data_IF_002217098973
#
_entry.id   IF_002217098973
#
_cell.length_a   1.000
_cell.length_b   1.000
_cell.length_c   1.000
_cell.angle_alpha   90.00
_cell.angle_beta   90.00
_cell.angle_gamma   90.00
#
_symmetry.space_group_name_H-M   'P 1'
#
loop_
_entity.id
_entity.type
_entity.pdbx_description
1 polymer ?
#
# COMPACT_ATOMS: atom_id res chain seq x y z
N UNK A 1 50.84 -23.37 5.28
CA UNK A 1 51.04 -21.60 5.03
C UNK A 1 49.54 -21.64 4.04
N UNK A 2 48.70 -20.81 4.51
CA UNK A 2 47.95 -19.93 4.46
C UNK A 2 47.42 -20.25 2.91
N UNK A 3 46.24 -20.91 3.23
CA UNK A 3 44.27 -20.30 2.47
C UNK A 3 44.87 -19.40 0.81
N UNK A 4 43.75 -19.94 0.07
CA UNK A 4 42.73 -18.43 -0.59
C UNK A 4 41.60 -19.38 -0.65
N UNK A 5 40.37 -19.66 -0.11
CA UNK A 5 39.29 -20.02 -0.27
C UNK A 5 38.59 -18.07 -0.87
N UNK A 6 38.09 -18.52 -2.56
CA UNK A 6 37.82 -17.48 -3.16
C UNK A 6 36.30 -17.49 -3.36
N UNK A 7 35.96 -16.27 -1.98
CA UNK A 7 34.13 -16.49 -2.19
C UNK A 7 33.93 -16.14 -3.43
N UNK A 8 33.72 -16.85 -4.25
CA UNK A 8 32.51 -16.28 -5.05
C UNK A 8 30.97 -15.85 -4.61
N UNK A 9 31.00 -14.45 -4.24
CA UNK A 9 29.78 -13.98 -3.48
C UNK A 9 29.05 -14.08 -5.18
N UNK A 10 27.85 -14.48 -5.42
CA UNK A 10 26.69 -14.66 -6.13
C UNK A 10 26.04 -13.08 -6.64
N UNK A 11 26.74 -12.81 -7.22
CA UNK A 11 26.10 -11.34 -7.72
C UNK A 11 24.67 -11.60 -8.47
N UNK A 12 23.67 -11.48 -7.31
CA UNK A 12 22.32 -11.96 -8.52
C UNK A 12 22.16 -10.56 -9.49
N UNK A 13 22.72 -11.15 -10.57
CA UNK A 13 22.25 -10.47 -12.00
C UNK A 13 20.47 -9.91 -12.10
N UNK A 14 20.75 -8.29 -11.79
CA UNK A 14 19.70 -7.35 -11.71
C UNK A 14 18.87 -7.65 -12.68
N UNK A 15 17.45 -8.39 -13.12
CA UNK A 15 16.88 -8.34 -14.18
C UNK A 15 17.10 -7.17 -15.31
N UNK A 16 16.71 -7.19 -16.52
CA UNK A 16 17.21 -5.91 -17.39
C UNK A 16 15.62 -4.91 -17.00
N UNK A 17 16.10 -3.51 -17.42
CA UNK A 17 15.47 -2.97 -17.62
C UNK A 17 13.56 -3.56 -18.31
N UNK A 18 14.08 -3.44 -19.11
CA UNK A 18 12.76 -4.26 -20.31
C UNK A 18 11.88 -5.19 -19.82
N UNK A 19 12.64 -6.11 -19.33
CA UNK A 19 11.90 -7.23 -18.38
C UNK A 19 11.19 -6.39 -17.16
N UNK A 20 11.73 -5.99 -16.35
CA UNK A 20 10.64 -5.34 -15.39
C UNK A 20 9.39 -4.49 -15.59
N UNK A 21 9.67 -3.36 -16.43
CA UNK A 21 8.97 -2.75 -17.19
C UNK A 21 7.44 -3.75 -17.92
N UNK A 22 8.09 -5.22 -18.67
CA UNK A 22 6.88 -5.57 -19.16
C UNK A 22 6.24 -6.30 -17.78
N UNK A 23 7.16 -6.67 -16.73
CA UNK A 23 6.31 -7.39 -15.68
C UNK A 23 5.14 -6.22 -15.31
N UNK A 24 5.56 -5.06 -14.95
CA UNK A 24 4.48 -3.85 -14.52
C UNK A 24 3.59 -3.47 -15.54
N UNK A 25 3.86 -3.53 -16.52
CA UNK A 25 2.49 -3.96 -17.67
C UNK A 25 1.21 -5.04 -18.08
N UNK A 26 2.14 -6.07 -17.58
CA UNK A 26 1.77 -7.31 -18.01
C UNK A 26 0.70 -7.44 -16.35
N UNK A 27 0.57 -6.72 -15.25
CA UNK A 27 0.50 -7.16 -14.30
C UNK A 27 0.73 -8.11 -13.36
N UNK A 28 1.67 -9.03 -13.64
CA UNK A 28 2.21 -10.38 -13.15
C UNK A 28 3.14 -9.86 -11.83
N UNK A 29 3.29 -8.33 -11.87
CA UNK A 29 4.09 -8.12 -10.46
C UNK A 29 2.98 -7.06 -9.86
N UNK A 30 1.95 -7.80 -8.82
CA UNK A 30 0.81 -7.00 -8.14
C UNK A 30 1.17 -6.73 -6.61
N UNK A 31 2.09 -7.07 -6.18
CA UNK A 31 2.12 -7.08 -4.73
C UNK A 31 2.76 -6.17 -4.43
N UNK A 32 2.21 -5.29 -2.63
CA UNK A 32 2.97 -4.46 -2.55
C UNK A 32 4.39 -4.11 -2.14
N UNK A 33 5.21 -5.65 -2.26
CA UNK A 33 6.59 -5.66 -1.86
C UNK A 33 7.47 -6.03 -3.14
N UNK A 34 6.91 -6.61 -3.92
CA UNK A 34 7.39 -6.71 -5.75
C UNK A 34 7.41 -5.07 -6.14
N UNK A 35 6.02 -4.07 -6.01
CA UNK A 35 6.23 -3.17 -6.77
C UNK A 35 7.09 -2.18 -5.92
N UNK A 36 7.28 -2.61 -4.88
CA UNK A 36 8.41 -1.58 -3.91
C UNK A 36 9.52 -1.75 -4.37
N UNK A 37 9.78 -3.47 -4.37
CA UNK A 37 11.13 -4.11 -5.45
C UNK A 37 11.60 -3.39 -6.52
N UNK A 38 10.44 -3.01 -7.58
CA UNK A 38 10.71 -2.10 -8.69
C UNK A 38 10.80 -1.07 -8.64
N UNK A 39 9.96 -0.05 -7.43
CA UNK A 39 10.14 1.29 -7.35
C UNK A 39 11.98 1.60 -7.20
N UNK A 40 12.59 1.10 -5.97
CA UNK A 40 13.62 1.02 -5.76
C UNK A 40 14.69 0.81 -6.43
N UNK A 41 14.26 -0.42 -7.70
CA UNK A 41 15.85 -0.42 -8.92
C UNK A 41 15.40 0.71 -9.68
N UNK A 42 14.21 1.02 -10.52
CA UNK A 42 14.07 2.62 -10.83
C UNK A 42 14.88 3.50 -10.58
N UNK A 43 14.82 3.97 -8.92
CA UNK A 43 15.53 4.69 -8.32
C UNK A 43 16.56 5.10 -8.19
N UNK A 44 17.26 3.55 -8.70
CA UNK A 44 18.54 3.53 -8.38
C UNK A 44 19.54 3.30 -9.61
N UNK A 45 18.71 3.50 -10.95
CA UNK A 45 19.05 3.58 -11.86
C UNK A 45 20.02 4.95 -12.15
N UNK A 46 21.40 4.61 -12.97
CA UNK A 46 22.37 5.59 -13.32
C UNK A 46 22.15 6.32 -14.78
N UNK A 47 21.26 6.02 -15.60
CA UNK A 47 21.23 6.25 -17.05
C UNK A 47 19.65 6.49 -16.75
N UNK A 48 19.52 8.17 -16.95
CA UNK A 48 18.34 8.73 -17.40
C UNK A 48 17.18 8.04 -18.07
N UNK A 49 17.50 7.38 -19.21
CA UNK A 49 16.42 7.00 -19.93
C UNK A 49 15.98 5.67 -19.41
N UNK A 50 16.90 5.05 -18.79
CA UNK A 50 15.83 4.19 -18.21
C UNK A 50 14.97 4.66 -16.83
N UNK A 51 15.37 5.74 -15.88
CA UNK A 51 15.00 6.14 -15.11
C UNK A 51 13.47 6.47 -15.72
N UNK A 52 13.66 7.41 -16.89
CA UNK A 52 12.50 7.59 -17.60
C UNK A 52 11.27 6.64 -17.62
N UNK A 53 12.21 5.78 -18.54
CA UNK A 53 11.14 4.40 -19.09
C UNK A 53 10.30 3.76 -18.10
N UNK A 54 10.76 3.77 -16.60
CA UNK A 54 10.00 3.67 -15.51
C UNK A 54 8.89 4.27 -14.94
N UNK A 55 8.44 5.45 -15.50
CA UNK A 55 7.58 6.57 -15.02
C UNK A 55 6.01 6.04 -14.95
N UNK A 56 5.79 5.86 -16.58
CA UNK A 56 4.50 5.55 -16.54
C UNK A 56 3.96 4.18 -16.69
N UNK A 57 5.15 3.42 -16.27
CA UNK A 57 4.51 2.59 -16.04
C UNK A 57 4.33 1.55 -14.42
N UNK A 58 4.91 2.49 -13.78
CA UNK A 58 5.04 2.70 -12.55
C UNK A 58 4.14 2.98 -11.68
N UNK A 59 4.17 4.25 -12.51
CA UNK A 59 2.80 4.75 -12.03
C UNK A 59 1.31 3.90 -12.14
N UNK A 60 1.11 3.48 -13.36
CA UNK A 60 0.29 3.05 -13.83
C UNK A 60 -0.36 1.56 -13.00
N UNK A 61 1.10 1.02 -12.54
CA UNK A 61 1.07 -0.27 -11.76
C UNK A 61 0.73 -0.14 -10.22
N UNK A 62 0.92 0.85 -9.77
CA UNK A 62 0.63 1.49 -8.37
C UNK A 62 -0.66 1.93 -8.62
N UNK A 63 -1.67 2.74 -9.68
CA UNK A 63 -2.99 2.69 -10.20
C UNK A 63 -3.76 1.54 -9.95
N UNK A 64 -2.91 0.57 -10.54
CA UNK A 64 -3.80 -0.74 -10.75
C UNK A 64 -3.62 -1.34 -9.18
N UNK A 65 -2.55 -1.62 -8.45
CA UNK A 65 -2.57 -2.05 -7.13
C UNK A 65 -4.27 -1.68 -6.42
N UNK A 66 -3.98 -0.21 -6.21
CA UNK A 66 -5.55 0.13 -5.75
C UNK A 66 -6.63 -0.02 -6.02
N UNK A 67 -6.56 -0.22 -7.34
CA UNK A 67 -8.18 -0.39 -8.21
C UNK A 67 -8.55 -1.80 -8.20
N UNK A 68 -7.28 -2.78 -8.46
CA UNK A 68 -7.81 -4.01 -7.86
C UNK A 68 -7.98 -4.42 -6.37
N UNK A 69 -8.60 -6.04 -6.43
CA UNK A 69 -8.50 -6.40 -4.93
C UNK A 69 -7.31 -6.95 -4.24
N UNK A 70 -6.07 -6.27 -5.00
CA UNK A 70 -4.91 -6.98 -4.22
C UNK A 70 -4.56 -5.73 -2.82
N UNK A 71 -4.96 -5.01 -3.57
CA UNK A 71 -4.70 -3.80 -1.97
C UNK A 71 -5.67 -4.07 -0.49
N UNK A 72 -6.68 -4.47 -1.05
CA UNK A 72 -7.53 -5.04 -0.07
C UNK A 72 -7.13 -6.32 0.86
N UNK A 73 -6.80 -6.79 -0.13
CA UNK A 73 -6.13 -8.21 0.21
C UNK A 73 -5.07 -7.97 1.11
N UNK A 74 -4.15 -7.81 0.61
CA UNK A 74 -2.93 -7.17 1.84
C UNK A 74 -3.14 -6.91 3.13
N UNK A 75 -4.19 -5.48 2.76
CA UNK A 75 -4.95 -5.21 4.45
C UNK A 75 -5.51 -5.73 5.34
N UNK A 76 -6.39 -7.16 4.23
CA UNK A 76 -6.93 -8.56 5.63
C UNK A 76 -6.00 -9.06 5.62
N UNK A 77 -5.06 -9.17 5.20
CA UNK A 77 -3.89 -10.14 5.80
C UNK A 77 -3.35 -9.65 6.97
N UNK A 78 -3.01 -8.44 7.17
CA UNK A 78 -2.49 -7.46 7.87
C UNK A 78 -3.85 -7.56 9.30
N UNK A 79 -4.77 -7.85 9.20
CA UNK A 79 -6.25 -7.36 10.07
C UNK A 79 -6.96 -8.89 10.04
N UNK A 80 -6.59 -9.97 10.80
CA UNK A 80 -7.25 -11.02 11.08
C UNK A 80 -8.15 -10.96 11.70
N UNK A 81 -8.33 -10.27 12.88
CA UNK A 81 -9.53 -10.44 13.73
C UNK A 81 -10.74 -9.47 13.40
N UNK A 82 -10.17 -8.57 13.07
CA UNK A 82 -11.30 -7.25 12.37
C UNK A 82 -11.27 -7.46 10.81
N UNK A 83 -11.40 -7.69 9.60
CA UNK A 83 -11.24 -7.68 8.26
C UNK A 83 -11.42 -5.84 7.91
N UNK A 84 -10.59 -5.32 7.21
CA UNK A 84 -10.48 -4.25 6.84
C UNK A 84 -11.33 -3.78 6.26
N UNK A 85 -11.98 -2.91 6.12
CA UNK A 85 -13.31 -2.10 5.76
C UNK A 85 -12.86 -2.31 3.91
N UNK A 86 -13.67 -2.45 3.11
CA UNK A 86 -13.23 -2.23 1.50
C UNK A 86 -13.79 -0.97 1.64
N UNK A 87 -14.74 -0.19 1.88
CA UNK A 87 -15.05 1.11 1.60
C UNK A 87 -14.02 2.24 1.68
N UNK A 88 -12.99 1.87 2.80
CA UNK A 88 -12.04 2.83 3.14
C UNK A 88 -11.58 3.03 2.24
N UNK A 89 -11.05 1.86 1.45
CA UNK A 89 -10.31 1.90 0.11
C UNK A 89 -10.69 2.89 -0.74
N UNK A 90 -11.99 2.22 -0.90
CA UNK A 90 -12.55 3.11 -2.03
C UNK A 90 -12.99 4.44 -1.99
N UNK A 91 -13.01 5.09 -0.94
CA UNK A 91 -13.22 6.38 -0.71
C UNK A 91 -12.06 7.20 -0.40
N UNK A 92 -10.83 6.42 -0.13
CA UNK A 92 -9.59 7.00 -0.06
C UNK A 92 -8.85 7.48 -1.64
N UNK A 93 -9.06 6.11 -2.49
CA UNK A 93 -9.34 6.49 -3.86
C UNK A 93 -9.74 7.28 -4.35
N UNK A 94 -11.11 7.65 -4.20
CA UNK A 94 -11.57 8.94 -4.78
C UNK A 94 -11.27 10.36 -4.50
N UNK A 95 -10.95 10.22 -3.08
CA UNK A 95 -10.34 11.07 -2.59
C UNK A 95 -8.85 11.80 -3.15
N UNK A 96 -8.04 11.08 -3.31
CA UNK A 96 -6.79 11.00 -4.06
C UNK A 96 -7.19 11.91 -5.52
N UNK A 97 -7.83 10.72 -6.13
CA UNK A 97 -8.19 11.61 -7.65
C UNK A 97 -9.10 12.70 -7.70
N UNK A 98 -9.63 13.64 -6.08
CA UNK A 98 -9.95 14.67 -6.20
C UNK A 98 -9.60 15.64 -5.50
N UNK A 99 -8.15 15.28 -5.22
CA UNK A 99 -7.67 15.97 -4.38
C UNK A 99 -6.28 16.70 -5.81
N UNK A 100 -6.25 18.17 -5.80
CA UNK A 100 -5.21 18.60 -6.62
C UNK A 100 -3.96 18.09 -6.32
N UNK A 101 -3.54 18.85 -5.13
CA UNK A 101 -2.31 17.93 -4.52
C UNK A 101 -2.03 16.66 -4.79
N UNK A 102 -2.80 15.72 -5.12
CA UNK A 102 -2.32 13.91 -5.51
C UNK A 102 -0.94 14.22 -6.44
N UNK A 103 -1.00 15.14 -7.62
CA UNK A 103 -0.11 15.31 -8.41
C UNK A 103 1.61 15.53 -7.89
N UNK A 104 1.37 15.47 -6.70
CA UNK A 104 2.83 15.48 -5.89
C UNK A 104 3.40 14.08 -5.61
N UNK A 105 2.84 12.99 -6.24
CA UNK A 105 3.24 11.81 -6.00
C UNK A 105 2.63 11.19 -7.04
N UNK A 106 3.88 10.01 -7.53
CA UNK A 106 3.03 8.90 -8.68
C UNK A 106 3.29 7.58 -7.83
N UNK A 107 2.45 7.65 -6.76
CA UNK A 107 2.74 6.48 -6.31
C UNK A 107 0.99 6.86 -5.43
N UNK A 108 0.22 6.35 -6.16
CA UNK A 108 -1.42 6.15 -5.83
C UNK A 108 -1.55 5.20 -4.37
N UNK A 109 -1.07 4.41 -4.19
CA UNK A 109 -1.04 3.38 -3.07
C UNK A 109 -0.57 3.93 -1.93
N UNK A 110 0.48 4.89 -2.10
CA UNK A 110 0.95 5.59 -0.70
C UNK A 110 0.15 6.92 -0.31
N UNK A 111 -0.89 7.54 -1.36
CA UNK A 111 -1.67 8.64 -1.24
C UNK A 111 -2.45 8.33 -0.76
N UNK A 112 -3.50 7.01 -0.82
CA UNK A 112 -4.36 6.52 -0.73
C UNK A 112 -3.87 6.02 0.61
N UNK A 113 -3.24 5.41 1.13
CA UNK A 113 -2.59 5.04 2.48
C UNK A 113 -2.49 5.79 3.58
N UNK A 114 -1.89 7.46 2.79
CA UNK A 114 -2.17 8.54 3.72
C UNK A 114 -3.47 9.03 3.92
N UNK A 115 -4.29 9.12 2.50
CA UNK A 115 -5.89 9.52 3.13
C UNK A 115 -6.35 8.87 4.21
N UNK A 116 -6.15 7.94 4.26
CA UNK A 116 -6.39 6.65 5.11
C UNK A 116 -6.33 7.05 6.53
N UNK A 117 -5.17 7.52 6.87
CA UNK A 117 -4.82 7.69 7.90
C UNK A 117 -4.99 9.08 8.85
N UNK A 118 -4.59 10.35 7.83
CA UNK A 118 -4.65 12.11 7.74
C UNK A 118 -6.88 12.32 7.85
N UNK A 119 -7.03 11.84 7.01
CA UNK A 119 -8.67 12.26 6.97
C UNK A 119 -9.69 11.44 7.81
N UNK A 120 -8.99 11.30 8.75
CA UNK A 120 -10.08 10.47 10.05
C UNK A 120 -10.89 9.22 9.31
N UNK A 121 -11.08 8.56 8.15
CA UNK A 121 -11.44 7.44 7.68
C UNK A 121 -11.52 6.37 8.49
N UNK A 122 -10.47 5.65 9.13
CA UNK A 122 -10.34 5.04 9.98
C UNK A 122 -11.59 4.52 11.37
N UNK A 123 -11.61 5.51 11.72
CA UNK A 123 -12.75 5.85 13.17
C UNK A 123 -14.21 5.76 12.28
N UNK A 124 -14.38 6.26 11.75
CA UNK A 124 -15.41 6.90 10.64
C UNK A 124 -16.33 5.37 10.66
N UNK A 125 -15.28 4.63 9.77
CA UNK A 125 -15.90 2.74 9.24
C UNK A 125 -15.50 1.93 10.27
N UNK A 126 -14.99 2.46 11.51
CA UNK A 126 -14.89 1.44 12.38
C UNK A 126 -16.30 1.29 13.62
N UNK A 127 -16.91 3.03 13.56
CA UNK A 127 -17.69 3.14 14.31
C UNK A 127 -19.35 2.68 12.89
N UNK A 128 -19.03 3.10 12.15
CA UNK A 128 -20.52 2.28 11.03
C UNK A 128 -20.27 0.93 10.89
N UNK A 129 -18.95 0.27 10.96
CA UNK A 129 -19.39 -1.47 11.00
C UNK A 129 -19.49 -1.78 12.36
N UNK A 130 -18.89 -1.18 12.92
CA UNK A 130 -19.05 -1.95 14.92
C UNK A 130 -20.88 -1.37 15.12
N UNK A 131 -21.54 -0.40 14.26
CA UNK A 131 -22.89 -0.34 14.04
C UNK A 131 -23.86 -1.45 13.71
N UNK A 132 -23.43 -2.12 12.58
CA UNK A 132 -24.22 -3.07 11.91
C UNK A 132 -24.79 -4.09 12.84
N UNK A 133 -26.15 -4.54 12.83
CA UNK A 133 -26.94 -5.32 13.82
C UNK A 133 -26.04 -6.79 13.37
N UNK A 134 -25.44 -7.21 12.04
CA UNK A 134 -24.93 -8.28 12.07
C UNK A 134 -23.75 -8.75 13.34
N UNK A 135 -23.17 -7.72 13.57
CA UNK A 135 -22.57 -7.86 14.64
C UNK A 135 -22.73 -7.94 16.12
N UNK A 136 -23.68 -8.11 16.25
CA UNK A 136 -24.82 -8.37 17.78
C UNK A 136 -25.18 -9.61 17.60
N UNK A 137 -25.57 -10.34 16.18
CA UNK A 137 -26.86 -11.22 16.26
C UNK A 137 -28.04 -10.65 16.79
N UNK A 138 -28.90 -11.29 17.80
CA UNK A 138 -30.26 -11.06 18.33
C UNK A 138 -29.73 -10.37 19.28
N UNK A 139 -28.85 -9.72 20.02
CA UNK A 139 -28.70 -8.29 21.15
C UNK A 139 -29.08 -6.86 20.13
N UNK A 140 -29.56 -6.34 21.19
CA UNK A 140 -29.26 -4.74 20.62
C UNK A 140 -28.16 -4.39 21.59
N UNK A 141 -27.16 -3.61 21.00
CA UNK A 141 -26.13 -3.22 21.55
C UNK A 141 -26.27 -1.79 22.40
N UNK A 142 -25.36 -1.44 23.17
CA UNK A 142 -25.75 0.04 24.10
C UNK A 142 -24.77 0.89 23.06
N UNK A 143 -24.60 2.02 23.21
CA UNK A 143 -23.63 2.65 22.21
C UNK A 143 -22.52 2.29 22.82
N UNK A 144 -21.89 2.42 24.27
CA UNK A 144 -21.09 1.69 24.75
C UNK A 144 -20.51 0.26 24.26
N UNK A 145 -21.31 -0.07 23.65
CA UNK A 145 -20.61 -1.54 23.34
C UNK A 145 -20.14 -1.61 21.78
N UNK A 146 -20.75 -0.94 21.58
CA UNK A 146 -20.44 -0.10 20.16
C UNK A 146 -19.58 0.75 19.87
N UNK A 147 -19.25 1.52 20.88
CA UNK A 147 -17.73 1.95 20.94
C UNK A 147 -16.68 1.41 21.26
N UNK A 148 -16.47 0.50 22.00
CA UNK A 148 -15.98 -0.49 22.66
C UNK A 148 -15.59 -1.25 21.26
N UNK A 149 -16.43 -2.01 20.66
CA UNK A 149 -16.11 -2.35 19.57
C UNK A 149 -15.32 -1.61 18.56
N UNK A 150 -15.97 -0.80 18.16
CA UNK A 150 -15.16 0.38 17.14
C UNK A 150 -13.89 0.47 17.83
N UNK A 151 -13.45 0.77 18.64
CA UNK A 151 -12.20 0.35 19.24
C UNK A 151 -11.06 -0.27 18.77
N UNK A 152 -11.78 -1.44 18.46
CA UNK A 152 -10.47 -2.70 18.32
C UNK A 152 -10.96 -2.81 16.49
N UNK A 153 -11.55 -2.65 16.50
CA UNK A 153 -11.37 -2.39 14.48
C UNK A 153 -10.55 -1.07 14.10
N UNK A 154 -10.65 -0.08 15.05
CA UNK A 154 -9.78 1.32 14.70
C UNK A 154 -8.32 0.88 15.16
N UNK A 155 -8.34 0.25 15.81
CA UNK A 155 -6.46 -0.11 16.45
C UNK A 155 -5.63 -1.14 15.07
N UNK A 156 -6.47 -1.84 14.69
CA UNK A 156 -5.74 -3.25 14.16
C UNK A 156 -5.79 -2.96 13.08
N UNK A 157 -6.76 -1.47 12.24
CA UNK A 157 -7.15 -0.87 10.69
C UNK A 157 -5.83 0.04 11.02
N UNK A 158 -5.60 0.60 11.93
CA UNK A 158 -4.33 1.93 12.07
C UNK A 158 -3.14 1.06 12.13
N UNK A 159 -2.92 0.00 12.83
CA UNK A 159 -1.88 -0.68 12.73
C UNK A 159 -1.03 -1.26 11.45
N UNK A 160 -2.65 -2.19 10.71
CA UNK A 160 -2.41 -3.02 9.02
C UNK A 160 -2.45 -1.05 8.35
N UNK A 161 -2.51 -0.14 8.58
CA UNK A 161 -1.98 0.98 7.60
C UNK A 161 -0.48 1.64 7.76
N UNK A 162 -0.01 1.47 8.92
CA UNK A 162 1.17 2.07 9.54
C UNK A 162 2.35 1.22 8.78
N UNK A 163 1.60 -0.02 8.98
CA UNK A 163 2.46 -1.25 8.83
C UNK A 163 2.84 -1.18 7.12
N UNK A 164 1.99 -0.94 6.58
CA UNK A 164 2.11 -0.68 5.03
C UNK A 164 2.80 0.54 4.77
N UNK A 165 2.41 1.43 5.31
CA UNK A 165 3.30 3.11 5.17
C UNK A 165 4.78 2.44 5.38
N UNK A 166 5.26 1.73 6.19
CA UNK A 166 6.67 1.64 6.63
C UNK A 166 7.05 1.20 5.62
N UNK A 167 7.10 0.79 4.72
CA UNK A 167 7.21 0.27 3.19
C UNK A 167 7.94 1.89 2.55
N UNK A 168 7.34 2.92 3.17
CA UNK A 168 8.10 4.06 2.64
C UNK A 168 8.81 4.51 3.57
N UNK A 169 10.20 4.40 3.61
CA UNK A 169 11.17 5.40 4.53
C UNK A 169 10.83 6.66 4.22
N UNK A 170 11.01 7.05 2.99
CA UNK A 170 10.51 8.69 2.80
C UNK A 170 9.89 8.61 1.93
N UNK A 171 8.36 9.78 1.88
CA UNK A 171 7.53 10.06 1.08
C UNK A 171 8.06 10.05 -0.71
N UNK A 172 7.27 8.84 -1.32
CA UNK A 172 7.65 8.75 -2.71
C UNK A 172 7.29 9.68 -3.72
N UNK A 173 7.47 10.94 -3.47
CA UNK A 173 6.98 12.06 -3.97
C UNK A 173 8.03 12.78 -5.19
N UNK A 174 7.64 13.58 -5.88
CA UNK A 174 8.62 14.39 -7.31
C UNK A 174 9.10 14.87 -6.49
N UNK A 175 9.23 15.85 -5.58
CA UNK A 175 10.05 16.73 -5.14
C UNK A 175 10.89 16.31 -3.91
N UNK A 176 11.16 15.31 -3.67
CA UNK A 176 12.16 14.24 -2.31
C UNK A 176 12.24 15.55 -1.53
N UNK A 177 11.52 15.62 -0.38
CA UNK A 177 11.58 16.26 0.87
C UNK A 177 12.24 15.47 1.88
#
# INVERSE_FOLDING_TARGET
MSSHRSSKKSRRQRPPVRELIHSLRSHQVNTLTELRRIERIAASCEHEDDARAFQEPMTLAWANYVASNQFLIELHGLTPNYPFCGDIVQDAHLRVLSDPESNRSWNTAWLCLVKIRDDGLIPLYALLEAGKQEMWGDTLPTQEDVDQLAACFELEWRTAVDTMLRHWATPPTWYGQ
#
